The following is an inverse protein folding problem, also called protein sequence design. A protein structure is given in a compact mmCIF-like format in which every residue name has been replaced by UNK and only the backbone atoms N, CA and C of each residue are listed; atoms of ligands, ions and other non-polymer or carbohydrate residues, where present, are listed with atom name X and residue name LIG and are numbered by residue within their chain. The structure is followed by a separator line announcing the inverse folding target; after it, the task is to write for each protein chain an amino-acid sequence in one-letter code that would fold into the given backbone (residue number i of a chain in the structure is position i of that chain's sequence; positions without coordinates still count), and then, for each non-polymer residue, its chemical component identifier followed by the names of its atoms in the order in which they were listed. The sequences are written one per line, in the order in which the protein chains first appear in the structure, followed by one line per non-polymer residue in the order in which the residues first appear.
data_IF_824696359735
#
_entry.id   IF_824696359735
#
_cell.length_a   1.000
_cell.length_b   1.000
_cell.length_c   1.000
_cell.angle_alpha   90.00
_cell.angle_beta   90.00
_cell.angle_gamma   90.00
#
_symmetry.space_group_name_H-M   'P 1'
#
loop_
_entity.id
_entity.type
_entity.pdbx_description
1 polymer ?
#
# COMPACT_ATOMS: atom_id res chain seq x y z
N UNK A 1 -4.97 -10.50 15.84
CA UNK A 1 -4.56 -10.02 14.43
C UNK A 1 -3.98 -11.02 13.78
N UNK A 2 -4.05 -12.40 14.69
CA UNK A 2 -3.58 -13.68 14.12
C UNK A 2 -4.56 -14.29 12.91
N UNK A 3 -5.90 -13.80 13.13
CA UNK A 3 -6.91 -13.82 11.67
C UNK A 3 -7.56 -15.62 11.85
N UNK A 4 -7.48 -15.56 13.19
CA UNK A 4 -8.40 -17.02 13.32
C UNK A 4 -9.54 -16.99 13.44
N UNK A 5 -10.24 -16.11 12.56
CA UNK A 5 -11.44 -15.61 12.68
C UNK A 5 -12.90 -16.34 13.35
N UNK A 6 -12.78 -17.64 13.17
CA UNK A 6 -13.98 -18.82 13.75
C UNK A 6 -13.27 -18.96 14.70
N UNK A 7 -12.10 -18.85 15.67
CA UNK A 7 -12.19 -18.71 17.06
C UNK A 7 -12.56 -17.76 17.66
N UNK A 8 -12.47 -16.63 16.64
CA UNK A 8 -12.80 -15.05 17.57
C UNK A 8 -14.78 -14.96 17.64
N UNK A 9 -15.49 -15.31 16.40
CA UNK A 9 -16.50 -16.18 16.03
C UNK A 9 -17.81 -16.55 17.55
N UNK A 10 -16.71 -17.66 17.75
CA UNK A 10 -17.00 -18.24 18.79
C UNK A 10 -17.25 -18.09 20.37
N UNK A 11 -15.88 -16.70 20.35
CA UNK A 11 -15.66 -16.12 21.46
C UNK A 11 -16.78 -14.94 21.69
N UNK A 12 -17.36 -14.68 20.89
CA UNK A 12 -18.12 -13.26 20.79
C UNK A 12 -19.67 -13.99 21.05
N UNK A 13 -19.93 -15.14 20.30
CA UNK A 13 -21.06 -15.86 20.88
C UNK A 13 -21.25 -15.96 22.41
N UNK A 14 -20.16 -16.73 22.90
CA UNK A 14 -20.08 -16.92 24.30
C UNK A 14 -20.08 -15.65 24.89
N UNK A 15 -19.77 -14.44 25.04
CA UNK A 15 -19.67 -13.33 25.27
C UNK A 15 -20.99 -12.80 25.36
N UNK A 16 -21.59 -13.05 24.16
CA UNK A 16 -22.78 -12.14 24.39
C UNK A 16 -23.80 -13.41 25.07
N UNK A 17 -24.04 -14.01 25.31
CA UNK A 17 -24.92 -15.44 26.40
C UNK A 17 -24.06 -14.66 28.16
N UNK A 18 -23.13 -14.46 28.15
CA UNK A 18 -22.70 -14.28 29.28
C UNK A 18 -22.81 -12.73 30.29
N UNK A 19 -22.58 -12.15 29.00
CA UNK A 19 -22.80 -10.32 29.15
C UNK A 19 -23.84 -9.77 27.42
N UNK A 20 -25.45 -10.02 27.92
CA UNK A 20 -25.88 -9.75 26.64
C UNK A 20 -26.34 -7.88 26.88
N UNK A 21 -25.94 -7.49 27.66
CA UNK A 21 -25.82 -5.91 27.76
C UNK A 21 -24.21 -5.51 27.13
N UNK A 22 -23.40 -5.97 27.10
CA UNK A 22 -22.08 -5.96 26.49
C UNK A 22 -22.54 -5.39 24.60
N UNK A 23 -21.92 -4.33 24.45
CA UNK A 23 -21.85 -3.93 22.68
C UNK A 23 -21.06 -3.99 22.19
N UNK A 24 -19.89 -4.28 22.84
CA UNK A 24 -18.30 -4.49 22.22
C UNK A 24 -18.22 -5.24 21.37
N UNK A 25 -18.99 -6.53 21.49
CA UNK A 25 -19.08 -7.54 20.64
C UNK A 25 -19.61 -7.41 19.32
N UNK A 26 -20.40 -6.33 19.12
CA UNK A 26 -20.60 -5.66 17.59
C UNK A 26 -19.68 -5.29 16.88
N UNK A 27 -18.81 -4.70 17.71
CA UNK A 27 -17.79 -3.97 17.15
C UNK A 27 -16.33 -5.06 16.80
N UNK A 28 -16.73 -6.12 17.82
CA UNK A 28 -16.00 -6.90 17.31
C UNK A 28 -16.21 -8.02 15.91
N UNK A 29 -17.46 -8.17 15.57
CA UNK A 29 -18.05 -8.82 14.57
C UNK A 29 -17.73 -7.82 13.27
N UNK A 30 -17.94 -6.31 13.57
CA UNK A 30 -17.74 -6.12 12.31
C UNK A 30 -16.01 -6.03 11.62
N UNK A 31 -15.21 -6.11 13.19
CA UNK A 31 -13.87 -6.63 12.54
C UNK A 31 -13.60 -8.17 11.87
N UNK A 32 -14.11 -8.95 12.27
CA UNK A 32 -14.11 -10.31 11.79
C UNK A 32 -14.93 -10.16 10.09
N UNK A 33 -15.91 -9.69 10.27
CA UNK A 33 -16.38 -9.14 8.55
C UNK A 33 -15.62 -7.89 7.99
N UNK A 34 -14.57 -7.38 8.12
CA UNK A 34 -13.76 -6.32 7.96
C UNK A 34 -12.46 -7.63 7.12
N UNK A 35 -11.87 -8.02 8.28
CA UNK A 35 -11.03 -9.11 8.12
C UNK A 35 -11.28 -10.01 6.89
N UNK A 36 -12.28 -10.24 6.94
CA UNK A 36 -12.66 -11.67 5.71
C UNK A 36 -12.71 -10.37 4.49
N UNK A 37 -13.46 -9.58 4.45
CA UNK A 37 -13.19 -8.98 3.56
C UNK A 37 -11.76 -8.73 2.68
N UNK A 38 -10.98 -7.61 3.78
CA UNK A 38 -9.93 -7.67 3.48
C UNK A 38 -8.55 -8.89 2.65
N UNK A 39 -8.94 -10.17 3.60
CA UNK A 39 -8.34 -11.12 2.65
C UNK A 39 -8.90 -11.60 1.44
N UNK A 40 -10.24 -11.09 1.50
CA UNK A 40 -10.81 -12.24 0.60
C UNK A 40 -11.49 -11.54 -0.61
N UNK A 41 -11.60 -10.19 -0.57
CA UNK A 41 -12.40 -9.31 -1.69
C UNK A 41 -13.53 -9.77 -2.22
N UNK A 42 -14.44 -10.82 -2.12
CA UNK A 42 -16.02 -11.46 -2.57
C UNK A 42 -16.44 -10.19 -2.41
N UNK A 43 -17.57 -10.30 -3.53
CA UNK A 43 -18.76 -9.70 -4.06
C UNK A 43 -19.52 -9.71 -3.15
N UNK A 44 -20.14 -10.90 -2.71
CA UNK A 44 -21.09 -11.19 -1.77
C UNK A 44 -20.37 -11.27 -0.27
N UNK A 45 -19.60 -11.07 0.06
CA UNK A 45 -18.99 -11.04 1.46
C UNK A 45 -18.79 -9.25 1.37
N UNK A 46 -18.96 -8.05 0.44
CA UNK A 46 -19.36 -7.27 0.80
C UNK A 46 -20.81 -6.47 0.27
N UNK A 47 -21.59 -7.26 0.36
CA UNK A 47 -23.30 -6.92 0.34
C UNK A 47 -23.27 -7.35 1.69
N UNK A 48 -22.90 -8.63 2.36
CA UNK A 48 -23.39 -8.98 3.21
C UNK A 48 -22.37 -7.91 4.65
N UNK A 49 -21.41 -7.86 4.38
CA UNK A 49 -20.82 -6.47 5.22
C UNK A 49 -21.75 -5.45 5.33
N UNK A 50 -22.21 -4.87 4.24
CA UNK A 50 -23.03 -3.36 4.02
C UNK A 50 -24.11 -3.60 4.53
N UNK A 51 -24.64 -4.86 4.75
CA UNK A 51 -26.08 -4.96 5.19
C UNK A 51 -26.01 -5.45 6.85
N UNK A 52 -24.73 -5.96 7.29
CA UNK A 52 -24.58 -6.08 8.94
C UNK A 52 -24.09 -4.86 9.44
N UNK A 53 -22.63 -4.28 8.77
CA UNK A 53 -22.73 -3.02 9.17
C UNK A 53 -23.53 -1.93 9.89
N UNK A 54 -24.34 -1.93 8.92
CA UNK A 54 -26.19 -0.69 9.45
C UNK A 54 -26.76 -1.67 10.18
N UNK A 55 -26.78 -2.84 10.90
CA UNK A 55 -27.59 -2.98 11.75
C UNK A 55 -26.65 -3.05 13.06
N UNK A 56 -25.25 -3.28 13.04
CA UNK A 56 -25.13 -3.16 14.55
C UNK A 56 -24.58 -1.55 14.82
N UNK A 57 -24.39 -0.58 13.72
CA UNK A 57 -24.36 0.80 14.15
C UNK A 57 -25.91 0.95 14.59
N UNK A 58 -26.99 0.45 14.19
CA UNK A 58 -28.53 0.81 14.42
C UNK A 58 -28.83 0.18 16.08
N UNK A 59 -27.91 -0.75 16.51
CA UNK A 59 -27.92 -1.80 17.34
C UNK A 59 -26.79 -0.90 18.32
N UNK A 60 -25.36 -0.12 17.86
CA UNK A 60 -24.75 0.96 19.16
C UNK A 60 -25.67 2.23 19.47
N UNK A 61 -26.49 2.51 18.60
CA UNK A 61 -27.10 3.97 18.72
C UNK A 61 -27.76 3.61 19.54
N UNK A 62 -28.38 2.92 20.13
CA UNK A 62 -29.20 3.06 21.61
C UNK A 62 -28.29 2.66 23.08
N UNK A 63 -27.09 2.27 22.69
CA UNK A 63 -26.12 2.51 23.70
C UNK A 63 -25.52 3.38 24.83
N UNK A 64 -25.42 3.18 25.91
CA UNK A 64 -24.55 4.16 26.87
C UNK A 64 -23.64 5.66 25.98
N UNK A 65 -24.34 6.16 25.96
CA UNK A 65 -23.66 7.83 25.69
C UNK A 65 -22.65 7.99 26.50
N UNK A 66 -22.52 7.46 28.10
CA UNK A 66 -21.66 8.48 29.00
C UNK A 66 -20.24 7.13 28.80
N UNK A 67 -20.47 6.13 28.05
CA UNK A 67 -19.10 5.11 27.84
C UNK A 67 -18.03 5.76 26.91
N UNK A 68 -17.05 5.95 26.70
CA UNK A 68 -16.14 6.34 25.73
C UNK A 68 -16.30 5.34 24.77
N UNK A 69 -16.84 3.82 24.79
CA UNK A 69 -16.62 3.00 24.04
C UNK A 69 -18.15 3.40 22.61
N UNK A 70 -19.41 3.90 23.11
CA UNK A 70 -20.28 4.25 22.47
C UNK A 70 -19.67 4.89 21.27
N UNK A 71 -19.01 5.98 21.50
CA UNK A 71 -18.69 7.14 19.87
C UNK A 71 -17.73 6.26 19.32
N UNK A 72 -16.66 5.44 19.96
CA UNK A 72 -15.73 4.71 19.70
C UNK A 72 -15.98 3.72 18.54
N UNK A 73 -16.97 2.63 18.75
CA UNK A 73 -17.14 1.60 18.37
C UNK A 73 -17.98 2.07 16.71
N UNK A 74 -18.78 2.88 16.72
CA UNK A 74 -19.27 4.11 15.94
C UNK A 74 -18.29 4.50 14.56
N UNK A 75 -17.55 5.16 15.47
CA UNK A 75 -16.20 5.62 14.46
C UNK A 75 -15.59 4.47 13.79
N UNK A 76 -14.77 3.42 14.45
CA UNK A 76 -14.26 2.58 13.93
C UNK A 76 -15.17 1.90 12.93
N UNK A 77 -16.53 1.33 13.25
CA UNK A 77 -17.15 0.80 12.04
C UNK A 77 -17.42 1.51 10.94
N UNK A 78 -17.38 2.90 10.96
CA UNK A 78 -17.58 3.76 9.97
C UNK A 78 -16.06 3.65 9.26
N UNK A 79 -15.12 3.82 10.02
CA UNK A 79 -13.88 3.60 9.30
C UNK A 79 -13.88 2.75 8.71
N UNK A 80 -14.21 1.11 8.93
CA UNK A 80 -13.66 -0.11 8.45
C UNK A 80 -14.80 0.59 7.30
N UNK A 81 -15.97 0.30 7.11
CA UNK A 81 -16.76 0.23 6.20
C UNK A 81 -16.24 1.69 5.28
N UNK A 82 -15.76 2.53 5.40
CA UNK A 82 -15.16 3.44 4.59
C UNK A 82 -13.98 2.76 3.80
N UNK A 83 -13.18 2.17 4.29
CA UNK A 83 -11.60 1.27 3.97
C UNK A 83 -12.49 0.04 2.66
N UNK A 84 -13.22 -0.07 3.26
CA UNK A 84 -13.99 -2.06 2.02
C UNK A 84 -14.41 -0.82 1.19
N UNK A 85 -15.79 -0.08 1.15
CA UNK A 85 -16.00 0.52 -0.28
C UNK A 85 -15.23 1.78 -0.42
N UNK A 86 -14.21 1.96 -0.28
CA UNK A 86 -13.45 2.73 -0.98
C UNK A 86 -12.30 1.35 -2.34
N UNK A 87 -11.97 0.21 -1.23
CA UNK A 87 -11.51 -0.84 -2.02
C UNK A 87 -12.48 -1.39 -3.20
N UNK A 88 -13.69 -1.52 -2.95
CA UNK A 88 -14.69 -1.96 -4.39
C UNK A 88 -15.53 -0.48 -4.77
N UNK A 89 -14.93 0.32 -5.10
CA UNK A 89 -14.93 1.41 -6.00
C UNK A 89 -16.13 2.69 -5.31
N UNK A 90 -16.88 2.13 -4.55
CA UNK A 90 -17.68 2.97 -3.92
C UNK A 90 -17.49 4.12 -3.08
N UNK A 91 -17.01 5.02 -4.38
CA UNK A 91 -16.61 6.64 -3.43
C UNK A 91 -17.54 7.16 -2.96
N UNK A 92 -18.65 7.28 -3.27
CA UNK A 92 -19.84 8.22 -2.33
C UNK A 92 -20.23 7.92 -1.05
N UNK A 93 -20.37 6.09 -1.16
CA UNK A 93 -20.73 5.27 0.30
C UNK A 93 -19.71 5.76 1.09
N UNK A 94 -18.08 5.65 0.42
CA UNK A 94 -16.99 5.82 1.70
C UNK A 94 -16.82 6.91 1.84
N UNK A 95 -16.87 8.32 1.03
CA UNK A 95 -17.19 9.11 1.87
C UNK A 95 -18.13 9.74 2.84
N UNK A 96 -18.87 9.21 2.68
CA UNK A 96 -20.15 9.15 4.02
C UNK A 96 -19.81 8.12 5.25
N UNK A 97 -19.05 7.38 4.98
CA UNK A 97 -18.88 6.85 6.39
C UNK A 97 -17.56 7.54 6.74
N UNK A 98 -16.63 7.90 5.96
CA UNK A 98 -15.46 8.68 6.38
C UNK A 98 -15.64 10.12 7.58
N UNK A 99 -16.96 11.11 7.23
CA UNK A 99 -17.72 11.36 7.66
C UNK A 99 -17.66 11.53 8.96
N UNK A 100 -18.78 10.36 8.99
CA UNK A 100 -19.10 9.46 9.80
C UNK A 100 -18.18 9.10 10.97
N UNK A 101 -17.20 8.19 10.87
CA UNK A 101 -16.16 7.84 11.39
C UNK A 101 -15.16 9.18 12.05
N UNK A 102 -15.29 9.96 11.41
CA UNK A 102 -14.23 11.56 11.77
C UNK A 102 -15.38 12.54 12.56
N UNK A 103 -16.64 12.42 12.77
CA UNK A 103 -17.88 12.90 13.41
C UNK A 103 -17.25 12.15 14.65
N UNK A 104 -17.55 10.89 14.97
CA UNK A 104 -18.01 9.84 16.08
C UNK A 104 -16.96 10.11 17.19
N UNK A 105 -15.27 10.04 16.10
CA UNK A 105 -14.30 9.74 16.87
C UNK A 105 -13.98 11.18 17.58
N UNK A 106 -14.13 12.19 16.88
CA UNK A 106 -13.58 13.76 17.18
C UNK A 106 -14.60 14.12 18.64
N UNK A 107 -16.01 13.75 18.09
CA UNK A 107 -16.84 13.88 19.60
C UNK A 107 -16.32 13.23 20.41
N UNK A 108 -16.11 11.85 20.25
CA UNK A 108 -15.48 11.16 21.62
C UNK A 108 -13.83 11.75 21.87
N UNK A 109 -13.54 12.42 21.42
CA UNK A 109 -11.87 13.01 21.71
C UNK A 109 -12.65 14.27 22.66
N UNK A 110 -13.50 14.75 22.14
CA UNK A 110 -13.39 16.24 22.99
C UNK A 110 -14.39 15.50 24.49
N UNK A 111 -15.00 14.51 24.44
CA UNK A 111 -15.87 14.07 25.80
C UNK A 111 -14.94 13.42 26.53
N UNK A 112 -13.84 12.58 25.95
CA UNK A 112 -13.18 11.40 26.75
C UNK A 112 -11.69 11.90 26.16
N UNK A 113 -10.53 13.06 26.58
CA UNK A 113 -9.40 13.05 25.90
C UNK A 113 -8.42 12.14 26.18
N UNK A 114 -8.48 11.45 27.14
CA UNK A 114 -7.75 10.72 27.88
C UNK A 114 -7.71 9.49 27.45
N UNK A 115 -8.82 9.03 26.41
CA UNK A 115 -9.66 7.85 25.64
C UNK A 115 -8.40 7.49 24.85
N UNK A 116 -7.65 7.02 24.84
CA UNK A 116 -6.31 6.64 23.73
C UNK A 116 -6.46 5.97 22.43
N UNK A 117 -7.95 5.05 22.52
CA UNK A 117 -8.30 4.29 21.59
C UNK A 117 -8.50 5.06 20.08
N UNK A 118 -9.14 6.31 20.34
CA UNK A 118 -9.52 6.98 19.09
C UNK A 118 -8.76 7.63 18.43
N UNK A 119 -7.27 7.87 18.89
CA UNK A 119 -6.58 8.37 18.37
C UNK A 119 -6.09 7.65 16.94
N UNK A 120 -5.82 6.53 17.21
CA UNK A 120 -5.12 5.39 16.34
C UNK A 120 -6.75 5.92 14.84
N UNK A 121 -7.57 5.58 14.81
CA UNK A 121 -8.51 6.02 13.83
C UNK A 121 -8.51 7.37 13.15
N UNK A 122 -8.24 8.30 14.08
CA UNK A 122 -8.06 9.84 14.11
C UNK A 122 -7.10 9.70 13.41
N UNK A 123 -5.81 9.44 13.23
CA UNK A 123 -4.67 9.33 13.00
C UNK A 123 -4.84 8.67 11.53
N UNK A 124 -5.04 7.78 11.37
CA UNK A 124 -5.54 6.95 9.90
C UNK A 124 -6.08 7.80 9.40
N UNK A 125 -7.39 8.44 9.59
CA UNK A 125 -7.85 9.44 8.69
C UNK A 125 -7.12 10.54 8.06
N UNK A 126 -6.59 10.88 8.89
CA UNK A 126 -5.63 12.59 8.89
C UNK A 126 -4.43 12.18 7.72
N UNK A 127 -4.01 10.58 7.88
CA UNK A 127 -2.72 10.09 7.00
C UNK A 127 -3.22 10.07 6.04
N UNK A 128 -4.68 9.44 6.03
CA UNK A 128 -4.77 8.86 4.62
C UNK A 128 -5.59 9.97 3.38
N UNK A 129 -5.98 10.92 3.91
CA UNK A 129 -6.53 11.89 3.04
C UNK A 129 -5.60 12.37 2.00
N UNK A 130 -4.53 12.48 2.30
CA UNK A 130 -3.84 13.03 1.46
C UNK A 130 -3.48 11.66 0.24
N UNK A 131 -3.28 10.51 0.25
CA UNK A 131 -3.60 9.53 -0.58
C UNK A 131 -4.51 8.74 -1.36
N UNK A 132 -5.82 9.55 -0.80
CA UNK A 132 -6.95 8.80 -1.42
C UNK A 132 -6.75 8.97 -3.39
N UNK A 133 -7.77 7.83 -3.24
CA UNK A 133 -7.75 7.70 -5.25
C UNK A 133 -8.87 9.12 -5.73
N UNK A 134 -8.44 10.03 -6.72
CA UNK A 134 -8.88 10.99 -6.90
C UNK A 134 -10.27 11.23 -6.88
N UNK A 135 -11.23 9.76 -7.21
CA UNK A 135 -12.54 9.64 -6.92
C UNK A 135 -12.93 9.93 -5.74
N UNK A 136 -12.19 9.46 -4.92
CA UNK A 136 -13.00 9.59 -3.23
C UNK A 136 -12.37 10.86 -2.57
N UNK A 137 -11.08 11.41 -3.20
CA UNK A 137 -10.80 12.60 -3.21
C UNK A 137 -11.56 13.77 -3.39
N UNK A 138 -12.39 13.80 -4.55
CA UNK A 138 -13.60 14.57 -5.09
C UNK A 138 -14.89 14.58 -4.14
N UNK A 139 -14.99 13.45 -3.54
CA UNK A 139 -16.11 12.87 -3.23
C UNK A 139 -15.80 13.24 -1.16
N UNK A 140 -14.92 13.28 -0.67
CA UNK A 140 -14.88 13.77 0.84
C UNK A 140 -14.29 15.42 0.69
N UNK A 141 -13.52 16.01 -0.38
CA UNK A 141 -13.28 17.25 -0.30
C UNK A 141 -14.66 18.48 -0.21
N UNK A 142 -15.60 17.96 -0.51
CA UNK A 142 -16.86 18.36 -0.60
C UNK A 142 -17.39 18.25 1.11
N UNK A 143 -16.46 17.76 2.24
CA UNK A 143 -16.19 17.79 3.49
C UNK A 143 -15.69 18.66 4.53
N UNK A 144 -14.56 19.34 3.53
CA UNK A 144 -14.12 20.49 4.55
C UNK A 144 -12.66 19.76 5.05
N UNK A 145 -12.46 18.61 4.86
CA UNK A 145 -11.50 18.09 5.67
C UNK A 145 -9.85 18.16 4.84
N UNK A 146 -9.14 18.77 5.40
CA UNK A 146 -7.63 18.54 4.91
C UNK A 146 -6.55 18.01 5.54
N UNK A 147 -5.77 17.34 4.28
CA UNK A 147 -4.95 16.46 4.37
C UNK A 147 -4.03 16.89 4.92
N UNK A 148 -3.38 16.24 6.31
CA UNK A 148 -2.18 16.48 7.28
C UNK A 148 -1.24 14.55 7.41
N UNK A 149 -0.66 14.12 6.42
CA UNK A 149 -0.06 12.80 6.19
C UNK A 149 0.46 13.11 7.41
N UNK A 150 1.73 13.96 7.78
CA UNK A 150 2.79 13.93 8.50
C UNK A 150 1.88 13.78 10.13
N UNK A 151 0.95 14.91 10.08
CA UNK A 151 0.17 15.02 12.01
C UNK A 151 -0.51 13.54 12.25
N UNK A 152 -0.50 12.80 10.85
CA UNK A 152 -1.53 11.65 11.57
C UNK A 152 -0.95 10.40 11.68
N UNK A 153 0.41 10.50 10.75
CA UNK A 153 1.28 9.71 11.26
C UNK A 153 1.63 9.59 12.83
N UNK A 154 2.07 11.01 12.99
CA UNK A 154 3.02 11.36 14.33
C UNK A 154 2.23 10.71 15.62
N UNK A 155 0.81 11.43 15.01
CA UNK A 155 -0.32 10.46 15.95
C UNK A 155 -0.62 9.81 16.21
N UNK A 156 -0.46 8.47 15.74
CA UNK A 156 -0.89 7.39 15.96
C UNK A 156 0.89 6.93 16.32
N UNK A 157 2.00 7.40 16.12
CA UNK A 157 3.18 7.26 16.78
C UNK A 157 3.23 7.14 17.69
N UNK A 158 2.84 8.59 18.33
CA UNK A 158 2.59 8.82 19.96
C UNK A 158 1.84 7.70 20.44
N UNK A 159 0.60 7.50 19.80
CA UNK A 159 -0.67 6.33 20.59
C UNK A 159 -0.04 5.32 20.46
N UNK A 160 0.88 4.90 19.50
CA UNK A 160 1.09 3.51 19.91
C UNK A 160 2.76 3.10 21.10
N UNK A 161 3.22 4.12 20.92
CA UNK A 161 3.91 4.59 22.18
C UNK A 161 3.32 4.63 23.22
N UNK A 162 2.38 5.22 23.44
CA UNK A 162 1.44 5.32 24.83
C UNK A 162 0.71 3.63 25.17
N UNK A 163 0.42 3.15 24.15
CA UNK A 163 -0.15 1.62 23.97
C UNK A 163 0.77 0.77 24.25
N UNK A 164 2.28 0.52 24.15
CA UNK A 164 2.96 -0.41 25.03
C UNK A 164 3.06 -0.61 26.21
N UNK A 165 2.20 0.27 27.18
CA UNK A 165 1.64 0.01 28.81
C UNK A 165 0.42 0.27 28.89
N UNK A 166 -0.24 -0.36 30.10
CA UNK A 166 -1.15 0.14 30.66
C UNK A 166 -2.73 -0.53 29.89
N UNK A 167 -3.90 0.22 30.20
CA UNK A 167 -5.13 -0.47 30.56
C UNK A 167 -5.43 -0.80 28.85
N UNK A 168 -5.20 -0.40 28.04
CA UNK A 168 -5.60 -0.41 26.62
C UNK A 168 -3.68 -1.17 25.84
N UNK A 169 -3.14 -1.75 26.39
CA UNK A 169 -1.97 -2.44 25.72
C UNK A 169 -2.12 -3.44 24.55
N UNK A 170 -3.41 -4.03 24.92
CA UNK A 170 -4.18 -5.08 23.78
C UNK A 170 -4.01 -4.41 22.51
N UNK A 171 -4.06 -3.24 22.53
CA UNK A 171 -4.34 -2.47 20.97
C UNK A 171 -2.73 -2.27 20.36
N UNK A 172 -1.86 -3.00 21.18
CA UNK A 172 -0.40 -2.21 20.24
C UNK A 172 -0.17 -2.74 19.00
N UNK A 173 -0.32 -4.08 18.80
CA UNK A 173 -0.67 -5.17 17.95
C UNK A 173 -0.96 -4.14 16.72
N UNK A 174 -1.73 -4.26 16.97
CA UNK A 174 -3.27 -3.38 15.92
C UNK A 174 -2.69 -2.17 15.58
N UNK A 175 -2.30 -1.09 16.70
CA UNK A 175 -1.48 0.20 16.49
C UNK A 175 -0.17 0.23 15.57
N UNK A 176 0.62 -1.04 15.75
CA UNK A 176 1.94 -1.31 15.09
C UNK A 176 1.75 -2.12 13.94
N UNK A 177 0.63 -2.86 13.02
CA UNK A 177 0.69 -3.20 12.01
C UNK A 177 -0.35 -2.07 11.35
N UNK A 178 -1.29 -1.49 11.67
CA UNK A 178 -1.73 -0.14 10.86
C UNK A 178 -0.85 1.07 10.36
N UNK A 179 0.21 1.15 11.61
CA UNK A 179 0.81 2.14 11.48
C UNK A 179 2.06 1.89 10.46
N UNK A 180 2.70 0.83 10.42
CA UNK A 180 3.57 0.11 9.90
C UNK A 180 3.06 0.22 8.15
N UNK A 181 1.69 -0.47 8.09
CA UNK A 181 1.45 -0.80 6.57
C UNK A 181 1.11 0.82 6.34
N UNK A 182 0.08 1.69 6.70
CA UNK A 182 -0.11 2.84 5.97
C UNK A 182 1.11 3.37 5.94
N UNK A 183 2.20 4.46 6.69
CA UNK A 183 3.45 4.63 6.30
C UNK A 183 4.32 4.19 5.45
N UNK A 184 4.12 2.62 5.29
CA UNK A 184 4.95 2.51 3.72
C UNK A 184 4.11 2.57 2.76
N UNK A 185 2.59 2.46 3.06
CA UNK A 185 1.99 2.96 1.74
C UNK A 185 2.06 4.57 1.25
N UNK A 186 2.08 5.11 2.26
CA UNK A 186 2.14 6.84 1.77
C UNK A 186 3.66 7.79 1.73
N UNK A 187 4.38 7.04 2.50
CA UNK A 187 5.58 7.61 1.90
C UNK A 187 6.58 6.41 1.41
N UNK A 188 7.58 7.04 0.42
CA UNK A 188 8.85 6.38 0.07
C UNK A 188 9.74 6.45 0.94
N UNK A 189 9.72 6.58 2.46
CA UNK A 189 11.45 6.35 3.04
C UNK A 189 12.12 4.96 3.12
N UNK A 190 12.78 5.06 3.35
CA UNK A 190 14.04 4.04 3.68
C UNK A 190 14.04 3.66 5.05
N UNK A 191 13.57 4.07 6.00
CA UNK A 191 13.67 3.82 7.51
C UNK A 191 12.12 3.33 7.84
N UNK A 192 10.97 3.18 6.84
CA UNK A 192 10.22 1.88 6.92
C UNK A 192 9.76 0.96 7.44
N UNK A 193 11.28 0.27 6.65
CA UNK A 193 11.69 -1.00 6.57
C UNK A 193 12.06 -1.41 8.43
N UNK A 194 13.25 -0.71 8.73
CA UNK A 194 13.75 -1.17 10.24
C UNK A 194 12.30 -0.04 11.15
N UNK A 195 11.56 0.19 10.60
CA UNK A 195 10.89 1.06 12.07
C UNK A 195 9.75 -0.48 12.00
N UNK A 196 9.06 -0.46 10.64
CA UNK A 196 8.05 -1.95 10.68
C UNK A 196 8.99 -3.15 11.46
N UNK A 197 9.81 -3.34 11.09
CA UNK A 197 10.65 -4.66 11.82
C UNK A 197 10.60 -4.04 13.70
N UNK A 198 11.17 -3.02 13.92
CA UNK A 198 11.41 -2.79 15.47
C UNK A 198 9.29 -3.03 15.77
N UNK A 199 8.79 -2.18 15.41
CA UNK A 199 7.51 -2.20 15.89
C UNK A 199 6.64 -3.48 16.23
N UNK A 200 6.83 -4.22 14.88
CA UNK A 200 6.31 -5.79 15.06
C UNK A 200 7.05 -6.73 15.53
N UNK A 201 8.12 -6.89 16.25
CA UNK A 201 9.21 -7.09 17.20
C UNK A 201 8.25 -8.17 17.88
N UNK A 202 7.44 -7.68 18.79
CA UNK A 202 7.02 -8.08 20.00
C UNK A 202 5.43 -8.64 19.88
N UNK A 203 5.30 -8.71 18.19
CA UNK A 203 4.12 -9.23 17.99
C UNK A 203 3.91 -10.75 17.68
N UNK A 204 3.06 -11.48 18.43
CA UNK A 204 3.02 -12.89 18.05
C UNK A 204 3.38 -13.31 16.64
N UNK A 205 4.56 -14.44 16.73
CA UNK A 205 5.00 -15.25 15.46
C UNK A 205 3.24 -15.94 14.83
N UNK A 206 2.46 -16.16 15.34
CA UNK A 206 1.49 -16.96 15.02
C UNK A 206 0.12 -16.07 14.22
N UNK A 207 0.98 -14.74 13.92
CA UNK A 207 -0.09 -13.63 13.83
C UNK A 207 0.01 -13.44 12.38
N UNK A 208 -1.10 -13.99 11.15
CA UNK A 208 -0.73 -14.03 9.87
C UNK A 208 -1.02 -12.67 9.08
N UNK A 209 -1.45 -11.34 9.94
CA UNK A 209 -1.41 -10.55 9.49
C UNK A 209 0.17 -9.52 9.62
N UNK A 210 0.43 -9.99 10.94
CA UNK A 210 2.10 -9.50 11.08
C UNK A 210 2.82 -10.32 9.94
N UNK A 211 2.79 -11.32 9.15
CA UNK A 211 3.41 -11.76 8.04
C UNK A 211 3.16 -11.13 6.71
N UNK A 212 2.02 -10.83 7.07
CA UNK A 212 1.42 -9.52 5.69
C UNK A 212 1.82 -8.68 5.70
N UNK A 213 2.00 -7.66 6.82
CA UNK A 213 2.67 -6.46 6.66
C UNK A 213 4.13 -6.04 6.69
N UNK A 214 4.77 -7.35 7.24
CA UNK A 214 5.71 -7.44 7.15
C UNK A 214 6.51 -7.62 5.35
N UNK A 215 6.29 -8.89 5.25
CA UNK A 215 6.40 -9.05 3.38
C UNK A 215 5.63 -8.03 2.87
N UNK A 216 4.69 -7.33 3.10
CA UNK A 216 4.75 -5.85 2.02
C UNK A 216 5.42 -5.14 2.00
N UNK A 217 6.11 -4.93 3.84
CA UNK A 217 7.10 -3.36 3.97
C UNK A 217 8.00 -3.66 2.98
N UNK A 218 8.54 -5.10 3.46
CA UNK A 218 9.63 -5.41 2.89
C UNK A 218 10.35 -5.51 1.28
N UNK A 219 8.69 -5.67 0.78
CA UNK A 219 9.06 -5.65 -0.63
C UNK A 219 8.81 -3.84 -1.55
N UNK A 220 8.58 -3.39 -0.50
CA UNK A 220 8.00 -1.96 -1.02
C UNK A 220 9.51 -1.20 -0.54
N UNK A 221 10.21 -1.87 0.61
CA UNK A 221 11.45 -1.02 0.63
C UNK A 221 13.11 -1.54 -0.22
N UNK A 222 12.60 -2.66 -1.20
CA UNK A 222 14.03 -3.51 -1.63
C UNK A 222 14.61 -4.54 -0.31
N UNK A 223 13.61 -5.27 0.22
CA UNK A 223 14.35 -6.47 0.91
C UNK A 223 13.51 -7.71 0.58
N UNK A 224 13.32 -7.75 -0.79
CA UNK A 224 12.96 -9.21 -1.60
C UNK A 224 13.09 -10.87 -0.35
N UNK A 225 14.54 -11.08 -0.05
CA UNK A 225 14.81 -11.96 0.98
C UNK A 225 14.34 -12.10 2.08
N UNK A 226 14.10 -11.00 2.70
CA UNK A 226 13.32 -10.86 3.98
C UNK A 226 11.50 -11.02 3.91
N UNK A 227 11.33 -10.77 2.65
CA UNK A 227 10.05 -11.07 2.60
C UNK A 227 9.71 -12.76 2.14
N UNK A 228 10.53 -13.05 1.11
CA UNK A 228 10.88 -14.96 1.27
C UNK A 228 10.90 -14.99 2.51
N UNK A 229 11.53 -14.85 3.61
CA UNK A 229 11.84 -15.51 4.45
C UNK A 229 10.42 -15.69 5.77
N UNK A 230 9.89 -14.26 5.71
CA UNK A 230 8.44 -14.26 6.84
C UNK A 230 7.77 -14.97 5.94
N UNK A 231 7.34 -14.75 4.71
CA UNK A 231 6.22 -15.04 3.67
C UNK A 231 6.37 -16.63 4.22
N UNK A 232 7.18 -17.62 3.71
CA UNK A 232 7.64 -19.25 4.40
C UNK A 232 7.51 -19.24 5.67
N UNK A 233 8.14 -18.63 6.39
CA UNK A 233 7.74 -18.79 8.12
C UNK A 233 6.14 -18.63 8.18
N UNK A 234 5.20 -18.05 7.66
CA UNK A 234 4.22 -17.75 8.10
C UNK A 234 3.40 -19.05 8.57
N UNK A 235 2.39 -18.66 9.33
CA UNK A 235 1.16 -19.81 9.99
C UNK A 235 0.72 -20.36 9.09
N UNK A 236 0.14 -21.41 9.16
CA UNK A 236 -0.85 -22.06 8.15
C UNK A 236 -1.70 -23.21 8.40
N UNK A 237 -2.80 -23.49 8.37
CA UNK A 237 -3.74 -23.99 9.19
C UNK A 237 -5.26 -23.73 8.72
N UNK A 238 -6.31 -24.93 9.03
CA UNK A 238 -7.58 -24.57 8.49
C UNK A 238 -8.32 -23.39 9.55
N UNK A 239 -7.67 -22.74 10.64
CA UNK A 239 -8.27 -22.02 11.30
C UNK A 239 -8.27 -20.65 11.48
N UNK A 240 -6.98 -20.45 10.10
CA UNK A 240 -7.00 -18.73 9.70
C UNK A 240 -7.80 -18.39 8.48
N UNK A 241 -7.90 -17.30 8.67
CA UNK A 241 -8.48 -17.15 7.70
C UNK A 241 -7.85 -17.30 5.77
N UNK A 242 -8.76 -17.78 4.84
CA UNK A 242 -7.85 -18.13 3.40
C UNK A 242 -7.33 -16.61 2.80
N UNK A 243 -5.77 -16.41 3.33
CA UNK A 243 -4.99 -15.22 2.74
C UNK A 243 -4.30 -15.08 0.74
N UNK A 244 -5.42 -15.18 0.11
CA UNK A 244 -4.43 -15.63 -0.83
C UNK A 244 -3.25 -14.28 -1.62
N UNK A 245 -3.62 -13.54 -1.04
CA UNK A 245 -2.62 -12.13 -1.23
C UNK A 245 -1.14 -12.63 -0.73
N UNK A 246 -1.28 -13.56 0.00
CA UNK A 246 0.63 -13.76 0.91
C UNK A 246 0.98 -14.56 -0.03
N UNK A 247 0.47 -15.55 -0.78
CA UNK A 247 0.95 -15.98 -2.18
C UNK A 247 1.37 -14.80 -3.25
N UNK A 248 0.29 -13.91 -3.62
CA UNK A 248 0.59 -12.67 -4.59
C UNK A 248 2.11 -12.23 -4.06
N UNK A 249 2.53 -12.26 -2.49
CA UNK A 249 3.79 -11.26 -2.33
C UNK A 249 4.29 -12.05 -2.11
N UNK A 250 4.52 -13.55 -1.98
CA UNK A 250 5.68 -14.62 -2.29
C UNK A 250 5.96 -14.21 -4.13
N UNK A 251 4.89 -14.49 -4.92
CA UNK A 251 5.88 -14.58 -6.44
C UNK A 251 6.32 -12.82 -6.78
N UNK A 252 6.00 -11.97 -6.09
CA UNK A 252 6.82 -10.42 -6.34
C UNK A 252 7.93 -10.82 -5.86
N UNK A 253 8.08 -11.56 -4.35
CA UNK A 253 9.72 -11.52 -3.91
C UNK A 253 10.50 -12.59 -4.86
N UNK A 254 9.79 -13.35 -4.99
CA UNK A 254 10.54 -14.73 -5.70
C UNK A 254 10.69 -13.99 -7.18
N UNK A 255 10.00 -13.21 -7.56
CA UNK A 255 10.48 -13.00 -9.16
C UNK A 255 11.19 -11.96 -9.26
N UNK A 256 11.29 -10.82 -8.30
CA UNK A 256 12.33 -9.77 -8.12
C UNK A 256 13.76 -10.35 -7.62
N UNK A 257 13.74 -11.70 -6.96
CA UNK A 257 15.09 -12.52 -7.07
C UNK A 257 15.23 -13.10 -8.25
N UNK A 258 14.69 -12.93 -9.70
CA UNK A 258 14.95 -13.95 -10.29
C UNK A 258 14.26 -15.56 -10.33
N UNK A 259 14.18 -15.74 -9.53
CA UNK A 259 13.40 -17.41 -8.77
C UNK A 259 13.13 -18.38 -10.17
N UNK A 260 13.18 -19.37 -10.58
CA UNK A 260 12.69 -20.27 -11.48
C UNK A 260 11.28 -20.44 -11.40
N UNK A 261 10.88 -20.49 -10.32
CA UNK A 261 9.24 -20.87 -9.84
C UNK A 261 8.36 -19.85 -9.27
N UNK A 262 8.63 -18.81 -9.61
CA UNK A 262 8.35 -17.43 -9.19
C UNK A 262 6.32 -17.29 -9.72
N UNK A 263 6.57 -17.99 -10.92
CA UNK A 263 4.99 -18.39 -11.89
C UNK A 263 4.39 -19.02 -10.59
N UNK A 264 4.85 -20.28 -9.82
CA UNK A 264 3.94 -20.76 -9.08
C UNK A 264 3.15 -20.22 -7.84
N UNK A 265 3.64 -19.47 -7.67
CA UNK A 265 3.05 -18.32 -6.55
C UNK A 265 1.88 -17.53 -6.87
N UNK A 266 2.28 -17.14 -8.10
CA UNK A 266 0.88 -16.14 -8.80
C UNK A 266 -0.11 -17.06 -9.52
N UNK A 267 0.33 -18.22 -10.16
CA UNK A 267 -0.72 -19.20 -10.21
C UNK A 267 -1.58 -19.94 -8.47
N UNK A 268 -0.68 -20.36 -7.68
CA UNK A 268 -1.21 -20.37 -6.95
C UNK A 268 -1.99 -19.37 -6.32
N UNK A 269 -1.76 -18.16 -6.23
CA UNK A 269 -2.87 -16.85 -6.00
C UNK A 269 -3.88 -17.13 -7.16
N UNK A 270 -4.03 -17.05 -8.06
CA UNK A 270 -5.15 -17.12 -9.04
C UNK A 270 -5.81 -17.90 -8.68
N UNK A 271 -5.57 -19.15 -8.28
CA UNK A 271 -6.74 -20.51 -8.00
C UNK A 271 -7.74 -20.27 -6.94
N UNK A 272 -6.66 -19.13 -5.97
CA UNK A 272 -7.79 -19.31 -4.93
C UNK A 272 -7.88 -18.21 -4.38
N UNK A 273 -7.77 -17.09 -4.76
CA UNK A 273 -8.32 -15.59 -5.35
C UNK A 273 -9.67 -16.16 -5.76
N UNK A 274 -10.67 -15.08 -4.84
CA UNK A 274 -11.81 -14.92 -5.15
C UNK A 274 -12.43 -13.78 -5.10
N UNK A 275 -11.27 -12.84 -5.08
CA UNK A 275 -11.50 -11.47 -4.98
C UNK A 275 -11.28 -10.57 -6.17
N UNK A 276 -11.29 -9.19 -6.17
CA UNK A 276 -11.05 -8.43 -7.11
C UNK A 276 -9.89 -7.62 -7.97
N UNK A 277 -9.21 -8.13 -6.79
CA UNK A 277 -7.57 -7.25 -6.81
C UNK A 277 -6.45 -7.81 -7.29
N UNK A 278 -5.50 -7.57 -8.26
CA UNK A 278 -4.45 -8.40 -8.35
C UNK A 278 -4.68 -9.29 -9.56
N UNK A 279 -5.35 -9.76 -10.29
CA UNK A 279 -5.38 -10.50 -11.44
C UNK A 279 -5.09 -10.22 -12.53
N UNK A 280 -4.75 -9.49 -12.70
CA UNK A 280 -4.16 -8.65 -14.34
C UNK A 280 -2.62 -8.19 -13.46
N UNK A 281 -2.35 -7.88 -12.80
CA UNK A 281 -0.83 -7.85 -12.57
C UNK A 281 0.18 -9.11 -12.03
N UNK A 282 -1.23 -10.37 -11.44
CA UNK A 282 -0.35 -11.75 -11.53
C UNK A 282 -0.15 -12.40 -13.04
N UNK A 283 -1.41 -12.32 -13.83
CA UNK A 283 -0.83 -12.66 -15.22
C UNK A 283 0.42 -12.38 -15.76
N UNK A 284 0.64 -10.47 -15.64
CA UNK A 284 1.83 -9.69 -16.00
C UNK A 284 2.82 -10.37 -15.55
N UNK A 285 3.10 -10.35 -13.84
CA UNK A 285 4.24 -11.25 -13.65
C UNK A 285 4.11 -12.54 -13.79
N UNK A 286 3.53 -13.47 -14.41
CA UNK A 286 3.97 -14.80 -14.82
C UNK A 286 4.18 -14.37 -16.14
N UNK A 287 3.71 -13.37 -16.99
CA UNK A 287 4.04 -13.12 -18.49
C UNK A 287 5.41 -12.70 -18.15
N UNK A 288 6.29 -12.30 -17.41
CA UNK A 288 7.10 -11.64 -17.28
C UNK A 288 8.66 -12.66 -17.24
N UNK A 289 8.31 -13.62 -16.55
CA UNK A 289 8.46 -14.88 -15.73
C UNK A 289 8.73 -15.92 -17.08
N UNK A 290 7.57 -15.45 -17.91
CA UNK A 290 7.71 -16.60 -19.43
C UNK A 290 8.83 -15.85 -20.61
N UNK A 291 8.80 -14.87 -20.51
CA UNK A 291 9.83 -13.63 -21.35
C UNK A 291 11.04 -13.82 -20.85
N UNK A 292 11.57 -13.85 -19.49
CA UNK A 292 12.90 -13.81 -19.07
C UNK A 292 13.66 -15.54 -19.13
N UNK A 293 12.45 -16.65 -19.60
CA UNK A 293 13.18 -17.74 -19.82
C UNK A 293 13.22 -17.83 -21.27
N UNK A 294 12.40 -17.17 -22.25
CA UNK A 294 12.59 -16.83 -23.83
C UNK A 294 11.56 -18.04 -24.03
N UNK A 295 10.37 -18.09 -23.06
CA UNK A 295 8.93 -18.94 -23.55
C UNK A 295 8.07 -18.14 -24.04
N UNK A 296 7.96 -18.05 -25.33
CA UNK A 296 7.25 -16.48 -25.96
C UNK A 296 5.78 -17.27 -26.53
N UNK A 297 5.65 -18.55 -26.19
CA UNK A 297 3.81 -19.00 -26.50
C UNK A 297 3.33 -18.61 -25.12
N UNK A 298 3.92 -18.67 -23.77
CA UNK A 298 3.30 -18.75 -22.60
C UNK A 298 3.15 -17.30 -22.30
N UNK A 299 4.45 -16.34 -22.87
CA UNK A 299 4.57 -14.74 -22.46
C UNK A 299 3.33 -13.99 -23.52
N UNK A 300 2.85 -14.44 -24.41
CA UNK A 300 1.74 -14.09 -25.37
C UNK A 300 0.11 -14.80 -24.64
N UNK A 301 0.15 -15.51 -24.22
CA UNK A 301 -0.89 -16.93 -23.65
C UNK A 301 -1.23 -15.37 -22.58
N UNK A 302 -0.34 -15.04 -21.27
CA UNK A 302 -0.36 -14.65 -20.19
C UNK A 302 -0.87 -13.33 -20.73
N UNK A 303 0.04 -12.53 -21.54
CA UNK A 303 -0.22 -11.52 -21.75
C UNK A 303 -2.03 -10.95 -22.60
N UNK A 304 -2.49 -11.86 -23.32
CA UNK A 304 -3.84 -11.96 -23.42
C UNK A 304 -4.66 -12.10 -22.27
N UNK A 305 -4.42 -12.70 -21.12
CA UNK A 305 -5.39 -12.74 -19.54
C UNK A 305 -4.91 -11.75 -19.48
N UNK A 306 -4.03 -10.90 -19.17
CA UNK A 306 -4.01 -9.42 -18.54
C UNK A 306 -5.05 -8.51 -19.40
N UNK A 307 -5.00 -8.45 -20.44
CA UNK A 307 -6.53 -7.93 -21.26
C UNK A 307 -7.48 -8.49 -20.28
N UNK A 308 -7.84 -9.76 -20.92
CA UNK A 308 -9.14 -9.94 -20.86
C UNK A 308 -9.77 -10.28 -19.40
N UNK A 309 -8.68 -10.97 -18.30
CA UNK A 309 -9.26 -11.42 -16.64
C UNK A 309 -9.23 -10.21 -15.83
N UNK A 310 -10.23 -10.22 -14.91
CA UNK A 310 -10.73 -9.39 -13.99
C UNK A 310 -10.10 -8.14 -13.82
N UNK A 311 -10.48 -7.41 -12.89
CA UNK A 311 -11.00 -6.17 -13.05
C UNK A 311 -9.85 -5.23 -12.74
N UNK A 312 -9.73 -3.96 -13.26
CA UNK A 312 -8.65 -2.56 -13.44
C UNK A 312 -8.77 -1.76 -12.11
N UNK A 313 -8.95 -2.11 -10.86
CA UNK A 313 -9.50 -1.50 -9.76
C UNK A 313 -8.32 -1.39 -8.79
N UNK A 314 -6.96 -2.21 -8.38
CA UNK A 314 -5.75 -1.54 -8.61
C UNK A 314 -5.35 -0.71 -8.88
N UNK A 315 -3.92 -0.03 -8.48
CA UNK A 315 -3.13 0.54 -9.66
C UNK A 315 -2.34 -0.43 -9.99
N UNK A 316 -2.17 -1.25 -9.56
CA UNK A 316 -1.08 -2.73 -10.21
C UNK A 316 -1.68 -3.30 -10.90
N UNK A 317 -2.98 -3.63 -11.05
CA UNK A 317 -3.68 -4.31 -11.92
C UNK A 317 -4.13 -2.82 -13.29
N UNK A 318 -4.35 -1.43 -13.30
CA UNK A 318 -4.18 -0.43 -13.93
C UNK A 318 -2.90 -0.18 -15.05
N UNK A 319 -1.84 -0.23 -14.02
CA UNK A 319 -0.09 -0.76 -14.56
C UNK A 319 -0.31 -1.78 -15.56
N UNK A 320 -0.28 -3.04 -14.93
CA UNK A 320 -0.12 -4.54 -15.73
C UNK A 320 -1.10 -4.68 -16.82
N UNK A 321 -2.67 -3.66 -17.20
CA UNK A 321 -3.51 -3.51 -18.33
C UNK A 321 -2.65 -2.53 -19.23
N UNK A 322 -1.85 -1.44 -18.56
CA UNK A 322 -0.95 -0.64 -19.57
C UNK A 322 0.25 -1.07 -19.97
N UNK A 323 0.92 -1.65 -19.42
CA UNK A 323 1.80 -2.25 -19.56
C UNK A 323 1.85 -3.62 -20.95
N UNK A 324 0.26 -4.17 -20.81
CA UNK A 324 0.41 -5.54 -21.47
C UNK A 324 -0.24 -4.97 -23.41
N UNK A 325 -0.79 -3.50 -23.45
CA UNK A 325 -1.10 -2.92 -24.46
C UNK A 325 -0.15 -1.83 -24.80
N UNK A 326 1.08 -1.75 -24.01
CA UNK A 326 2.40 -0.98 -24.83
C UNK A 326 3.76 -1.63 -25.07
N UNK A 327 3.22 -3.02 -24.42
CA UNK A 327 4.53 -4.21 -24.96
C UNK A 327 5.62 -4.23 -23.32
N UNK A 328 6.11 -5.23 -23.40
CA UNK A 328 7.07 -5.11 -21.97
C UNK A 328 8.67 -4.66 -22.81
N UNK A 329 8.99 -3.94 -21.78
CA UNK A 329 10.22 -3.63 -21.94
C UNK A 329 11.36 -4.67 -22.07
N UNK A 330 12.81 -4.06 -22.47
CA UNK A 330 13.83 -4.60 -23.19
C UNK A 330 14.00 -5.61 -22.15
N UNK A 331 14.68 -6.81 -22.45
CA UNK A 331 14.54 -8.17 -21.36
C UNK A 331 15.77 -7.70 -19.84
N UNK A 332 16.73 -6.66 -20.98
CA UNK A 332 17.53 -6.27 -19.30
C UNK A 332 17.61 -5.25 -18.92
N UNK A 333 16.25 -4.30 -19.56
CA UNK A 333 15.60 -2.89 -18.65
C UNK A 333 14.29 -4.03 -17.70
N UNK A 334 14.08 -4.66 -18.14
CA UNK A 334 13.31 -5.91 -17.11
C UNK A 334 13.90 -6.68 -16.18
N UNK A 335 15.50 -6.93 -16.34
CA UNK A 335 16.04 -7.64 -15.01
C UNK A 335 16.57 -6.75 -14.46
N UNK A 336 16.63 -5.53 -15.01
CA UNK A 336 17.48 -4.38 -13.76
C UNK A 336 16.37 -3.70 -13.07
N UNK A 337 15.03 -3.58 -13.23
CA UNK A 337 13.86 -2.99 -12.75
C UNK A 337 13.28 -4.00 -11.47
N UNK A 338 12.95 -5.34 -12.05
CA UNK A 338 12.92 -6.88 -10.90
C UNK A 338 14.13 -6.99 -9.74
N UNK A 339 15.17 -6.49 -10.06
CA UNK A 339 17.00 -6.43 -9.59
C UNK A 339 16.32 -4.76 -8.60
N UNK A 340 16.38 -4.38 -9.18
CA UNK A 340 16.06 -3.33 -8.08
C UNK A 340 15.07 -2.92 -7.36
N UNK A 341 13.76 -3.44 -7.93
CA UNK A 341 12.40 -3.44 -6.68
C UNK A 341 13.03 -4.63 -5.29
N UNK A 342 13.92 -5.28 -5.66
CA UNK A 342 14.27 -6.24 -4.62
C UNK A 342 15.36 -5.94 -4.06
N UNK A 343 15.73 -5.25 -4.17
CA UNK A 343 17.05 -4.61 -3.58
C UNK A 343 18.22 -5.05 -3.81
N UNK A 344 18.68 -5.58 -5.34
CA UNK A 344 19.68 -6.02 -5.49
C UNK A 344 20.56 -4.92 -6.51
N UNK A 345 20.71 -4.17 -6.00
CA UNK A 345 21.03 -3.08 -7.07
C UNK A 345 22.77 -3.04 -7.57
N UNK A 346 23.26 -3.80 -7.30
CA UNK A 346 24.67 -4.16 -7.84
C UNK A 346 24.21 -4.64 -9.19
N UNK A 347 23.41 -5.98 -8.74
CA UNK A 347 23.33 -7.38 -10.07
C UNK A 347 22.26 -5.92 -11.31
N UNK A 348 21.20 -5.09 -10.68
CA UNK A 348 20.57 -4.30 -11.52
C UNK A 348 21.31 -3.50 -12.02
N UNK A 349 22.29 -2.80 -11.63
CA UNK A 349 23.62 -1.89 -12.71
C UNK A 349 24.32 -2.88 -13.14
N UNK A 350 25.17 -3.60 -13.00
CA UNK A 350 25.70 -5.33 -13.98
C UNK A 350 24.60 -5.19 -14.95
N UNK A 351 23.20 -5.42 -15.33
CA UNK A 351 22.20 -5.34 -16.54
C UNK A 351 22.13 -4.00 -16.98
N UNK A 352 21.89 -2.86 -16.36
CA UNK A 352 22.38 -1.92 -17.04
C UNK A 352 23.35 -1.61 -18.34
N UNK A 353 24.39 -1.52 -17.63
CA UNK A 353 25.52 -1.38 -17.77
C UNK A 353 26.11 -2.19 -18.99
N UNK A 354 25.45 -3.07 -19.39
CA UNK A 354 26.18 -4.49 -20.42
C UNK A 354 25.07 -3.79 -21.61
N UNK A 355 24.48 -2.80 -21.69
CA UNK A 355 23.32 -1.87 -22.44
C UNK A 355 24.44 -1.11 -22.99
N UNK A 356 23.98 -0.99 -24.60
CA UNK A 356 24.67 -0.07 -25.84
C UNK A 356 23.11 0.62 -25.48
N UNK A 357 23.62 2.12 -24.61
CA UNK A 357 22.32 2.61 -25.18
C UNK A 357 21.86 3.11 -26.17
N UNK A 358 22.80 2.90 -27.50
CA UNK A 358 22.34 3.61 -28.97
C UNK A 358 21.40 2.39 -29.58
N UNK A 359 21.63 0.88 -29.12
CA UNK A 359 21.14 -0.41 -29.55
C UNK A 359 19.30 0.24 -28.88
N UNK A 360 19.06 0.89 -28.25
CA UNK A 360 17.71 1.57 -27.84
C UNK A 360 17.14 2.00 -29.01
N UNK A 361 16.01 1.83 -29.62
CA UNK A 361 15.68 2.51 -30.45
C UNK A 361 14.64 3.63 -30.01
N UNK A 362 13.89 2.75 -28.98
CA UNK A 362 12.60 3.58 -28.33
C UNK A 362 12.56 5.05 -27.12
N UNK A 363 12.07 5.77 -27.78
CA UNK A 363 12.27 6.82 -26.92
C UNK A 363 12.03 6.61 -25.19
N UNK A 364 10.56 5.71 -24.89
CA UNK A 364 10.17 4.78 -23.65
C UNK A 364 11.89 4.39 -23.17
N UNK A 365 12.17 3.79 -24.16
CA UNK A 365 13.10 2.52 -23.28
C UNK A 365 14.90 3.50 -23.02
N UNK A 366 14.92 4.74 -23.90
CA UNK A 366 16.04 5.38 -23.13
C UNK A 366 15.89 6.00 -22.74
N UNK A 367 14.82 6.33 -22.09
CA UNK A 367 14.12 7.30 -20.95
C UNK A 367 14.48 6.20 -19.64
N UNK A 368 13.71 5.56 -19.94
CA UNK A 368 13.54 4.19 -18.76
C UNK A 368 15.20 3.79 -18.45
N UNK A 369 16.14 3.56 -19.02
CA UNK A 369 17.39 3.15 -18.82
C UNK A 369 18.34 4.35 -18.06
N UNK A 370 17.83 5.77 -18.73
CA UNK A 370 18.62 6.91 -17.80
C UNK A 370 18.38 6.54 -16.61
N UNK A 371 16.66 6.78 -16.40
CA UNK A 371 16.27 6.98 -15.41
C UNK A 371 16.46 5.82 -14.50
N UNK A 372 16.70 4.39 -14.35
CA UNK A 372 17.28 3.54 -13.58
C UNK A 372 18.47 3.80 -13.25
N UNK A 373 18.96 4.03 -14.34
CA UNK A 373 20.26 4.43 -13.72
C UNK A 373 20.33 5.04 -12.39
N UNK A 374 19.89 6.68 -12.47
CA UNK A 374 19.54 7.31 -11.10
C UNK A 374 19.16 6.55 -9.86
N UNK A 375 18.43 6.13 -10.16
CA UNK A 375 17.86 5.44 -9.30
C UNK A 375 18.84 4.11 -8.56
N UNK A 376 19.34 3.49 -9.61
CA UNK A 376 20.50 2.65 -8.81
C UNK A 376 21.70 3.25 -8.23
N UNK A 377 21.92 4.40 -8.92
CA UNK A 377 23.04 5.24 -8.51
C UNK A 377 22.56 5.84 -6.91
N UNK A 378 21.79 6.34 -7.10
CA UNK A 378 20.75 6.70 -5.77
C UNK A 378 20.78 5.58 -4.70
N UNK A 379 20.42 4.18 -4.75
CA UNK A 379 20.10 3.24 -3.59
C UNK A 379 21.37 2.76 -3.63
N UNK A 380 22.83 3.19 -4.36
CA UNK A 380 23.88 2.74 -4.16
C UNK A 380 25.31 3.38 -3.04
N UNK A 381 24.27 5.07 -2.86
CA UNK A 381 24.80 6.15 -2.28
C UNK A 381 25.87 6.88 -2.77
N UNK A 382 25.86 6.79 -4.48
CA UNK A 382 26.67 7.35 -5.21
C UNK A 382 25.75 8.70 -5.80
N UNK A 383 25.37 9.56 -5.34
CA UNK A 383 24.93 10.78 -5.58
C UNK A 383 25.21 11.57 -6.73
N UNK A 384 26.60 11.89 -7.23
CA UNK A 384 27.12 12.37 -8.17
C UNK A 384 26.54 11.77 -9.32
N UNK A 385 26.54 10.37 -9.25
CA UNK A 385 26.07 9.33 -10.63
C UNK A 385 25.04 9.56 -10.88
N UNK A 386 24.24 9.35 -9.78
CA UNK A 386 22.31 9.35 -9.57
C UNK A 386 22.41 10.72 -9.99
N UNK A 387 22.75 11.98 -9.98
CA UNK A 387 21.82 13.51 -10.15
C UNK A 387 22.73 13.22 -12.01
N UNK A 388 23.64 13.12 -12.36
CA UNK A 388 24.01 12.74 -13.44
C UNK A 388 23.15 11.90 -14.35
N UNK A 389 22.50 11.13 -13.82
CA UNK A 389 21.72 10.56 -15.04
C UNK A 389 20.36 11.00 -14.98
N UNK A 390 19.81 11.69 -13.63
CA UNK A 390 18.77 11.66 -13.71
C UNK A 390 18.49 13.37 -14.72
N UNK A 391 19.55 14.07 -14.43
CA UNK A 391 19.82 15.41 -15.64
C UNK A 391 19.33 14.48 -17.03
N UNK A 392 20.06 13.89 -16.99
CA UNK A 392 20.02 13.21 -18.65
C UNK A 392 18.42 13.01 -19.07
N UNK A 393 17.91 12.57 -18.13
CA UNK A 393 16.53 11.89 -18.04
C UNK A 393 15.60 12.43 -18.40
N UNK A 394 15.85 13.91 -17.63
CA UNK A 394 15.26 15.10 -17.09
C UNK A 394 15.32 15.86 -18.73
N UNK A 395 16.37 16.04 -19.14
CA UNK A 395 16.44 16.77 -20.53
C UNK A 395 16.49 16.01 -21.45
N UNK A 396 16.35 15.18 -22.00
CA UNK A 396 15.74 14.22 -23.34
C UNK A 396 14.38 13.87 -23.00
N UNK A 397 13.72 13.50 -22.01
CA UNK A 397 12.27 13.12 -21.91
C UNK A 397 11.19 14.67 -21.29
N UNK A 398 11.65 15.72 -21.23
CA UNK A 398 11.03 17.03 -21.31
C UNK A 398 9.21 17.16 -21.63
N UNK A 399 9.10 17.08 -22.54
CA UNK A 399 7.91 16.51 -23.43
C UNK A 399 7.39 15.40 -23.95
N UNK A 400 7.74 14.32 -23.33
CA UNK A 400 7.63 13.03 -23.47
C UNK A 400 6.70 12.57 -22.40
N UNK A 401 5.69 11.89 -22.65
CA UNK A 401 4.39 11.39 -22.19
C UNK A 401 4.23 10.24 -20.83
N UNK A 402 6.02 9.72 -20.93
CA UNK A 402 6.31 9.11 -19.78
C UNK A 402 6.76 9.52 -18.59
N UNK A 403 6.38 9.16 -17.71
CA UNK A 403 6.92 9.68 -15.99
C UNK A 403 8.10 9.38 -15.55
N UNK A 404 9.39 8.85 -16.61
CA UNK A 404 10.51 9.14 -16.31
C UNK A 404 11.46 10.30 -15.96
N UNK A 405 11.02 10.95 -16.81
CA UNK A 405 11.73 12.30 -16.69
C UNK A 405 10.80 12.89 -15.33
N UNK A 406 9.96 13.38 -15.45
CA UNK A 406 9.49 13.84 -14.29
C UNK A 406 9.62 13.56 -13.10
N UNK A 407 9.88 12.55 -12.90
CA UNK A 407 10.24 11.35 -11.41
C UNK A 407 11.90 11.72 -11.50
N UNK A 408 12.81 11.85 -12.87
CA UNK A 408 13.71 12.13 -11.96
C UNK A 408 14.06 13.64 -11.46
N UNK A 409 13.14 14.46 -12.24
CA UNK A 409 13.39 15.96 -11.72
C UNK A 409 12.39 15.78 -10.31
N UNK A 410 11.77 15.25 -9.83
CA UNK A 410 11.61 14.99 -8.32
C UNK A 410 12.73 14.44 -7.49
N UNK A 411 13.54 13.21 -8.20
CA UNK A 411 14.66 12.83 -7.17
C UNK A 411 15.87 13.43 -7.61
N UNK A 412 15.99 14.48 -8.29
CA UNK A 412 16.54 15.87 -8.08
C UNK A 412 16.73 16.56 -6.86
N UNK A 413 15.59 17.00 -7.15
CA UNK A 413 14.90 18.04 -6.25
C UNK A 413 14.96 17.55 -4.67
N UNK A 414 14.44 16.40 -4.91
CA UNK A 414 15.42 15.44 -3.36
C UNK A 414 16.39 15.56 -3.09
N UNK A 415 17.09 15.30 -3.61
CA UNK A 415 18.09 15.38 -3.13
C UNK A 415 18.99 16.55 -2.91
N UNK A 416 19.17 17.52 -3.67
CA UNK A 416 18.90 19.11 -3.67
C UNK A 416 18.55 19.43 -1.94
N UNK A 417 17.41 19.01 -2.22
CA UNK A 417 16.50 19.53 -0.50
C UNK A 417 17.50 18.42 0.70
N UNK A 418 17.83 17.54 0.51
CA UNK A 418 18.61 17.02 1.56
C UNK A 418 20.41 17.38 1.77
N UNK A 419 20.80 18.09 0.84
CA UNK A 419 21.57 18.92 0.32
C UNK A 419 21.63 20.41 1.14
N UNK A 420 20.77 20.87 1.59
CA UNK A 420 19.70 22.08 1.92
C UNK A 420 20.31 22.91 0.95
N UNK A 421 20.29 22.20 -0.03
CA UNK A 421 20.07 23.54 -1.68
C UNK A 421 18.79 24.04 -1.93
N UNK A 422 18.04 24.63 -1.17
CA UNK A 422 16.45 24.83 -1.27
C UNK A 422 16.46 25.73 -2.82
N UNK A 423 17.47 26.27 -3.67
CA UNK A 423 17.31 27.49 -4.97
C UNK A 423 17.22 26.04 -5.98
N UNK A 424 17.90 24.92 -6.18
CA UNK A 424 17.93 24.52 -7.00
C UNK A 424 16.88 23.03 -6.58
N UNK A 425 16.61 23.09 -5.20
CA UNK A 425 15.21 21.93 -5.34
C UNK A 425 13.94 22.26 -5.15
N UNK A 426 13.81 24.04 -4.92
CA UNK A 426 12.50 24.41 -5.65
C UNK A 426 12.62 24.31 -7.44
N UNK A 427 13.40 24.75 -7.92
CA UNK A 427 13.42 24.86 -9.21
C UNK A 427 13.15 23.56 -10.13
N UNK A 428 14.11 22.06 -9.67
CA UNK A 428 13.87 21.11 -9.88
C UNK A 428 11.92 20.87 -9.64
N UNK A 429 11.50 21.06 -8.23
CA UNK A 429 9.86 20.58 -8.09
C UNK A 429 9.24 21.49 -8.93
N UNK A 430 9.44 22.85 -9.39
CA UNK A 430 8.68 22.92 -10.51
C UNK A 430 8.65 22.19 -11.86
N UNK A 431 9.99 22.70 -11.93
CA UNK A 431 10.32 21.76 -13.51
C UNK A 431 9.91 20.28 -13.34
N UNK A 432 9.34 19.65 -12.43
CA UNK A 432 8.78 18.26 -12.47
C UNK A 432 7.28 18.40 -12.12
N UNK A 433 6.90 19.55 -12.01
CA UNK A 433 4.94 20.27 -11.95
C UNK A 433 4.83 20.40 -13.59
N UNK A 434 5.89 21.37 -14.15
CA UNK A 434 5.83 21.59 -15.44
C UNK A 434 5.80 20.64 -17.22
N UNK A 435 6.67 19.14 -16.48
CA UNK A 435 6.45 18.25 -17.23
C UNK A 435 4.90 17.66 -18.01
N UNK A 436 5.04 17.08 -18.66
CA UNK A 436 3.69 16.88 -19.14
C UNK A 436 3.72 15.19 -19.84
N UNK A 437 4.19 14.56 -18.00
CA UNK A 437 4.12 13.31 -18.62
C UNK A 437 1.91 12.85 -18.36
N UNK A 438 1.66 11.66 -18.70
CA UNK A 438 0.48 11.37 -18.22
C UNK A 438 0.16 9.76 -17.35
N UNK A 439 2.04 9.81 -17.22
CA UNK A 439 1.33 8.44 -16.30
C UNK A 439 2.10 8.67 -15.03
N UNK A 440 1.24 8.54 -13.57
CA UNK A 440 1.48 8.17 -12.54
C UNK A 440 1.76 10.35 -12.02
N UNK A 441 1.06 11.29 -12.80
CA UNK A 441 1.41 12.10 -12.97
C UNK A 441 0.85 12.87 -11.84
N UNK A 442 -0.56 12.60 -11.38
CA UNK A 442 -1.03 12.87 -9.70
C UNK A 442 -0.11 12.28 -8.62
N UNK A 443 0.41 11.63 -8.63
CA UNK A 443 1.05 11.18 -7.54
C UNK A 443 2.49 12.02 -7.58
N UNK A 444 3.20 11.94 -8.76
CA UNK A 444 4.75 12.92 -8.84
C UNK A 444 4.35 14.24 -8.54
N UNK A 445 3.18 15.10 -8.90
CA UNK A 445 2.56 16.10 -8.87
C UNK A 445 2.44 16.85 -7.30
N UNK A 446 1.86 15.75 -6.34
CA UNK A 446 1.65 16.15 -5.06
C UNK A 446 2.91 16.07 -4.38
N UNK A 447 3.82 14.92 -4.34
CA UNK A 447 5.26 14.91 -3.88
C UNK A 447 6.10 16.00 -4.25
N UNK A 448 6.04 16.69 -5.35
CA UNK A 448 6.69 18.25 -6.06
C UNK A 448 5.87 18.97 -4.97
N UNK A 449 4.72 19.23 -4.72
CA UNK A 449 4.11 20.61 -4.11
C UNK A 449 4.19 20.49 -2.39
N UNK A 450 4.38 19.33 -2.08
CA UNK A 450 4.73 18.77 -0.83
C UNK A 450 5.88 19.21 -0.68
N UNK A 451 6.88 18.97 -1.32
CA UNK A 451 8.24 19.58 -1.47
C UNK A 451 8.42 20.94 -1.25
N UNK A 452 7.79 21.45 -2.26
CA UNK A 452 7.57 23.21 -1.98
C UNK A 452 6.80 23.72 -1.14
N UNK A 453 6.09 22.84 0.00
CA UNK A 453 5.54 23.52 1.05
C UNK A 453 6.60 23.59 2.44
N UNK A 454 7.34 22.88 2.20
CA UNK A 454 8.42 22.50 3.38
C UNK A 454 9.43 23.22 3.51
N UNK A 455 9.42 24.22 1.91
CA UNK A 455 10.58 25.07 1.98
C UNK A 455 10.06 26.47 1.96
N UNK A 456 8.95 26.80 2.00
CA UNK A 456 8.26 28.35 2.42
C UNK A 456 8.76 28.49 3.83
#
# INVERSE_FOLDING_TARGET
MNLELGAGRKLLVKERLEVPGNQIPLLLDNYIDFFTLLSGERQGDYDRFKKNMQLRLNALSIGDRSSPWYNYAQGEINLQGALIKAKFQDYWSAAWEIKHASFFLQDNFKKFPDFLPDNNGRGLLIALFGSFPPGLKTAVGFLGMEANTTEGIQLMETTMKRLQSGKYAYLYDESALYLSFIQSSITDSPDNYNRCIERCKQIDSQSLLKAYVIGYVALRTGHSDVAISVLNARPVGPQYVPFAQLDYLSGIAHLNRMDSDASTYFYKFLTENQGISFIKDSYLRIAYSAYLVHNEIAYRGNLKKVISEGFAYSEKDKQALREANAGIAAEPLLRARLSYDGGYYDKALAYLTAINIESLHEERAKLEYLYRLGRIYEALNKTADAMHYYLLAGNHGQNSPYYFAANAALHLAMIYEAQHDFSHARNFYRLCLDMKEEEYKSGIDNQARDGLKRMK
#
